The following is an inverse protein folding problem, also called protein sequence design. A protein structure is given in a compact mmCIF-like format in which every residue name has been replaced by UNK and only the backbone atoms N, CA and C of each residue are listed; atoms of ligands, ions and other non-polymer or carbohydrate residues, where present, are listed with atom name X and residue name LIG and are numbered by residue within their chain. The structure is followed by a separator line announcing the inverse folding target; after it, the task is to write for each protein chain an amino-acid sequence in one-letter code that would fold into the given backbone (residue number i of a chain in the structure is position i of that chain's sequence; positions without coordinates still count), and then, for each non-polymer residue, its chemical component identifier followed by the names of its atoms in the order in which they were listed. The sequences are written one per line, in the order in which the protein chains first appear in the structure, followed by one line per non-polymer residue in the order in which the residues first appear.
data_IF_780619056700
#
_entry.id   IF_780619056700
#
_cell.length_a   1.000
_cell.length_b   1.000
_cell.length_c   1.000
_cell.angle_alpha   90.00
_cell.angle_beta   90.00
_cell.angle_gamma   90.00
#
_symmetry.space_group_name_H-M   'P 1'
#
loop_
_entity.id
_entity.type
_entity.pdbx_description
1 polymer ?
#
# COMPACT_ATOMS: atom_id res chain seq x y z
N UNK A 1 -10.97 -29.15 32.68
CA UNK A 1 -12.25 -27.80 33.25
C UNK A 1 -12.20 -27.61 31.77
N UNK A 2 -13.55 -27.64 30.61
CA UNK A 2 -14.08 -26.71 29.79
C UNK A 2 -14.28 -25.37 30.28
N UNK A 3 -13.52 -24.69 30.28
CA UNK A 3 -13.55 -22.80 30.50
C UNK A 3 -14.20 -22.35 29.26
N UNK A 4 -15.27 -21.43 29.87
CA UNK A 4 -15.89 -20.57 29.20
C UNK A 4 -15.02 -20.14 27.82
N UNK A 5 -15.36 -21.15 26.64
CA UNK A 5 -14.74 -21.12 24.74
C UNK A 5 -15.20 -19.87 24.78
N UNK A 6 -15.77 -18.85 25.08
CA UNK A 6 -16.19 -17.73 24.65
C UNK A 6 -14.98 -16.11 24.86
N UNK A 7 -14.70 -15.89 23.44
CA UNK A 7 -13.90 -14.06 23.42
C UNK A 7 -14.81 -13.39 22.89
N UNK A 8 -14.51 -12.45 24.41
CA UNK A 8 -15.72 -11.51 23.73
C UNK A 8 -14.74 -9.65 23.68
N UNK A 9 -15.62 -9.44 22.36
CA UNK A 9 -14.78 -8.34 21.77
C UNK A 9 -15.64 -7.12 21.93
N UNK A 10 -14.50 -6.07 22.30
CA UNK A 10 -15.18 -4.72 21.66
C UNK A 10 -14.47 -4.03 20.66
N UNK A 11 -15.52 -3.64 19.82
CA UNK A 11 -15.64 -2.79 18.82
C UNK A 11 -15.45 -1.50 18.73
N UNK A 12 -14.16 -0.53 18.23
CA UNK A 12 -13.75 0.94 18.72
C UNK A 12 -14.25 1.05 16.91
N UNK A 13 -15.67 1.62 16.26
CA UNK A 13 -16.12 2.22 15.12
C UNK A 13 -17.10 1.03 14.65
N UNK A 14 -17.70 1.47 14.49
CA UNK A 14 -19.08 0.24 13.54
C UNK A 14 -19.57 1.23 12.10
N UNK A 15 -18.87 1.88 11.30
CA UNK A 15 -18.38 2.07 9.99
C UNK A 15 -18.93 0.85 9.06
N UNK A 16 -18.66 0.98 7.82
CA UNK A 16 -18.43 -0.24 6.58
C UNK A 16 -17.92 -1.69 7.33
N UNK A 17 -16.54 -1.39 7.81
CA UNK A 17 -15.95 -2.37 8.61
C UNK A 17 -16.54 -2.85 9.42
N UNK A 18 -16.82 -1.96 10.04
CA UNK A 18 -17.30 -2.60 11.56
C UNK A 18 -18.30 -3.13 11.74
N UNK A 19 -19.65 -3.05 10.97
CA UNK A 19 -20.47 -3.26 11.08
C UNK A 19 -20.54 -4.65 10.02
N UNK A 20 -19.68 -4.72 9.02
CA UNK A 20 -19.02 -5.84 8.47
C UNK A 20 -18.49 -7.11 9.01
N UNK A 21 -17.88 -6.88 9.89
CA UNK A 21 -17.21 -7.49 11.02
C UNK A 21 -18.13 -7.86 11.77
N UNK A 22 -19.14 -7.45 12.65
CA UNK A 22 -20.92 -8.03 13.32
C UNK A 22 -20.88 -8.89 12.38
N UNK A 23 -21.44 -8.35 11.30
CA UNK A 23 -22.11 -9.89 10.77
C UNK A 23 -21.34 -11.19 10.32
N UNK A 24 -20.42 -10.73 9.71
CA UNK A 24 -19.25 -12.03 9.48
C UNK A 24 -18.89 -13.03 11.15
N UNK A 25 -18.89 -12.60 12.01
CA UNK A 25 -18.65 -13.06 13.29
C UNK A 25 -19.88 -13.65 13.39
N UNK A 26 -20.98 -12.96 13.51
CA UNK A 26 -22.93 -13.63 13.56
C UNK A 26 -22.79 -14.99 12.81
N UNK A 27 -22.30 -14.85 11.32
CA UNK A 27 -23.06 -15.65 10.54
C UNK A 27 -21.57 -16.74 10.03
N UNK A 28 -20.44 -16.45 10.69
CA UNK A 28 -19.61 -17.53 10.85
C UNK A 28 -19.03 -18.17 11.92
N UNK A 29 -19.84 -17.81 12.99
CA UNK A 29 -19.56 -18.14 14.26
C UNK A 29 -19.44 -19.98 14.42
N UNK A 30 -20.41 -20.48 13.87
CA UNK A 30 -20.49 -21.62 13.96
C UNK A 30 -18.75 -22.93 13.32
N UNK A 31 -18.92 -22.31 12.20
CA UNK A 31 -17.53 -22.49 11.30
C UNK A 31 -16.42 -22.51 11.91
N UNK A 32 -16.46 -21.25 13.09
CA UNK A 32 -15.03 -20.25 13.68
C UNK A 32 -14.70 -21.44 15.16
N UNK A 33 -15.91 -22.27 15.63
CA UNK A 33 -16.02 -22.52 16.42
C UNK A 33 -15.97 -23.86 16.33
N UNK A 34 -15.78 -24.98 15.33
CA UNK A 34 -15.74 -26.32 14.94
C UNK A 34 -14.52 -25.98 14.53
N UNK A 35 -13.65 -25.17 13.87
CA UNK A 35 -12.07 -25.23 13.61
C UNK A 35 -11.10 -24.75 14.61
N UNK A 36 -11.83 -23.50 16.07
CA UNK A 36 -10.96 -23.58 16.62
C UNK A 36 -11.14 -24.13 18.13
N UNK A 37 -12.64 -24.09 18.75
CA UNK A 37 -12.91 -24.72 19.43
C UNK A 37 -13.23 -23.16 20.71
N UNK A 38 -13.02 -22.13 19.55
CA UNK A 38 -13.86 -20.75 20.58
C UNK A 38 -15.01 -20.20 19.89
N UNK A 39 -15.71 -19.39 20.27
CA UNK A 39 -16.62 -18.57 20.26
C UNK A 39 -16.54 -17.20 19.86
N UNK A 40 -16.87 -16.43 19.20
CA UNK A 40 -16.79 -14.97 19.20
C UNK A 40 -18.22 -14.13 19.29
N UNK A 41 -17.95 -13.58 20.41
CA UNK A 41 -19.32 -12.57 20.69
C UNK A 41 -18.99 -11.21 20.72
N UNK A 42 -19.72 -10.31 20.25
CA UNK A 42 -19.04 -8.56 20.09
C UNK A 42 -20.33 -7.82 21.30
N UNK A 43 -19.54 -7.96 22.17
CA UNK A 43 -20.59 -7.33 23.40
C UNK A 43 -20.27 -5.87 23.67
N UNK A 44 -19.27 -5.28 22.92
CA UNK A 44 -19.32 -3.48 23.33
C UNK A 44 -19.18 -3.08 21.94
N UNK A 45 -19.27 -2.18 21.43
CA UNK A 45 -19.56 -1.40 20.34
C UNK A 45 -19.62 0.54 20.66
N UNK A 46 -18.18 0.82 21.14
CA UNK A 46 -17.93 2.35 20.51
C UNK A 46 -18.27 2.97 19.16
N UNK A 47 -18.89 4.09 19.56
CA UNK A 47 -19.03 4.64 18.41
C UNK A 47 -19.77 6.22 18.86
N UNK A 48 -19.30 7.40 17.68
CA UNK A 48 -19.07 8.59 18.64
C UNK A 48 -20.66 8.81 18.03
N UNK A 49 -20.90 8.62 17.88
CA UNK A 49 -22.76 8.89 17.26
C UNK A 49 -24.05 8.19 17.38
N UNK A 50 -24.29 7.95 18.48
CA UNK A 50 -25.49 6.23 18.99
C UNK A 50 -26.62 6.85 18.43
N UNK A 51 -27.15 8.02 17.82
CA UNK A 51 -27.86 7.73 17.15
C UNK A 51 -28.33 7.39 15.44
N UNK A 52 -27.47 7.78 14.82
CA UNK A 52 -26.74 7.23 13.51
C UNK A 52 -27.26 6.06 13.32
N UNK A 53 -28.19 5.47 12.33
CA UNK A 53 -28.45 4.58 11.57
C UNK A 53 -27.09 3.83 11.44
N UNK A 54 -27.07 2.32 11.55
CA UNK A 54 -26.62 1.52 11.27
C UNK A 54 -26.38 -0.07 10.41
N UNK A 55 -25.91 -0.31 9.53
CA UNK A 55 -25.95 -1.59 8.62
C UNK A 55 -26.38 -2.69 9.33
N UNK A 56 -25.92 -3.34 10.47
CA UNK A 56 -26.50 -4.07 11.16
C UNK A 56 -26.83 -3.84 12.72
N UNK A 57 -28.20 -4.64 13.02
CA UNK A 57 -28.57 -4.30 14.07
C UNK A 57 -27.19 -5.05 15.55
N UNK A 58 -27.85 -4.69 16.57
CA UNK A 58 -27.10 -4.57 17.85
C UNK A 58 -28.18 -4.92 18.83
N UNK A 59 -27.74 -6.17 19.57
CA UNK A 59 -28.71 -6.15 20.81
C UNK A 59 -28.69 -5.05 21.96
N UNK A 60 -29.36 -5.02 22.57
CA UNK A 60 -29.57 -3.67 23.56
C UNK A 60 -28.64 -3.56 24.47
N UNK A 61 -27.62 -2.42 24.86
CA UNK A 61 -26.95 -2.36 25.67
C UNK A 61 -25.44 -2.44 25.21
N UNK A 62 -25.18 -3.18 23.94
CA UNK A 62 -24.26 -3.31 23.41
C UNK A 62 -23.36 -1.84 22.46
N UNK A 63 -24.18 -0.83 21.93
CA UNK A 63 -23.68 0.37 21.41
C UNK A 63 -23.49 1.40 22.68
N UNK A 64 -22.44 1.97 22.58
CA UNK A 64 -22.05 2.98 23.59
C UNK A 64 -21.35 4.09 22.82
N UNK A 65 -21.44 5.12 23.61
CA UNK A 65 -20.80 6.27 22.96
C UNK A 65 -18.87 6.31 23.93
N UNK A 66 -18.73 5.98 24.80
CA UNK A 66 -17.65 5.85 25.79
C UNK A 66 -17.19 4.65 25.47
N UNK A 67 -15.95 4.90 24.53
CA UNK A 67 -14.68 3.78 23.80
C UNK A 67 -13.70 3.80 24.82
N UNK A 68 -13.98 5.03 26.23
CA UNK A 68 -12.31 4.11 26.89
C UNK A 68 -13.14 3.43 27.73
N UNK A 69 -14.31 3.38 27.98
CA UNK A 69 -15.39 2.34 29.24
C UNK A 69 -15.07 0.71 28.55
N UNK A 70 -14.91 0.99 26.84
CA UNK A 70 -15.10 -0.24 26.30
C UNK A 70 -13.46 -0.80 26.35
N UNK A 71 -12.88 -0.14 26.78
CA UNK A 71 -11.57 -0.28 26.51
C UNK A 71 -11.30 -1.22 27.80
N UNK A 72 -11.50 -0.04 29.20
CA UNK A 72 -11.42 -0.53 30.74
C UNK A 72 -12.11 -1.75 30.80
N UNK A 73 -13.41 -1.91 29.91
CA UNK A 73 -14.46 -3.29 30.44
C UNK A 73 -13.14 -4.44 31.04
N UNK A 74 -13.39 -4.87 32.22
CA UNK A 74 -12.92 -6.50 32.43
C UNK A 74 -13.31 -7.60 31.54
N UNK A 75 -14.49 -7.25 31.11
CA UNK A 75 -14.93 -8.46 30.19
C UNK A 75 -15.06 -8.21 29.15
N UNK A 76 -14.18 -7.40 28.55
CA UNK A 76 -13.92 -7.33 27.37
C UNK A 76 -12.14 -8.04 27.02
N UNK A 77 -12.37 -9.14 26.35
CA UNK A 77 -11.11 -10.27 26.03
C UNK A 77 -9.97 -9.62 25.28
N UNK A 78 -10.99 -9.04 23.84
CA UNK A 78 -9.86 -8.69 22.85
C UNK A 78 -10.44 -7.17 21.77
N UNK A 79 -9.95 -6.03 21.31
CA UNK A 79 -10.22 -4.77 21.12
C UNK A 79 -9.76 -5.21 19.69
N UNK A 80 -10.69 -4.41 18.98
CA UNK A 80 -10.96 -4.20 17.21
C UNK A 80 -10.97 -2.84 17.01
N UNK A 81 -10.29 -2.03 16.59
CA UNK A 81 -10.09 -0.72 16.39
C UNK A 81 -10.35 -0.52 14.76
N UNK A 82 -11.42 -0.25 14.49
CA UNK A 82 -12.06 0.18 13.08
C UNK A 82 -12.36 2.04 13.00
N UNK A 83 -12.17 2.48 13.81
CA UNK A 83 -12.10 4.13 13.78
C UNK A 83 -11.72 5.08 12.88
N UNK A 84 -10.33 5.07 12.52
CA UNK A 84 -9.34 5.70 11.65
C UNK A 84 -8.98 6.72 12.28
N UNK A 85 -8.08 7.18 11.95
CA UNK A 85 -7.40 8.47 12.76
C UNK A 85 -6.23 8.35 13.71
N UNK A 86 -5.46 9.10 13.92
CA UNK A 86 -4.56 8.94 15.02
C UNK A 86 -5.10 8.98 16.01
N UNK A 87 -5.81 10.43 16.63
CA UNK A 87 -6.44 10.33 17.75
C UNK A 87 -7.97 10.53 17.43
N UNK A 88 -8.27 9.45 18.84
CA UNK A 88 -7.93 8.79 19.91
C UNK A 88 -7.56 7.77 19.97
N UNK A 89 -7.38 6.76 18.96
CA UNK A 89 -7.40 5.65 18.49
C UNK A 89 -5.82 4.92 18.78
N UNK A 90 -4.96 5.90 18.22
CA UNK A 90 -3.58 5.53 19.43
C UNK A 90 -3.52 5.43 20.84
N UNK A 91 -4.19 5.82 21.33
CA UNK A 91 -4.26 6.00 22.94
C UNK A 91 -5.22 4.66 23.84
N UNK A 92 -6.25 4.49 22.74
CA UNK A 92 -6.80 3.88 23.35
C UNK A 92 -6.45 2.16 22.76
N UNK A 93 -5.95 2.19 21.68
CA UNK A 93 -4.89 1.00 21.20
C UNK A 93 -3.91 0.75 22.62
N UNK A 94 -3.20 1.47 23.22
CA UNK A 94 -1.95 1.62 24.04
C UNK A 94 -2.61 1.39 25.06
N UNK A 95 -3.74 1.68 25.67
CA UNK A 95 -4.71 1.81 26.92
C UNK A 95 -5.20 0.00 26.65
N UNK A 96 -5.39 -0.33 26.04
CA UNK A 96 -5.98 -2.21 25.76
C UNK A 96 -4.85 -2.89 25.76
N UNK A 97 -3.50 -2.56 25.45
CA UNK A 97 -2.36 -3.35 25.20
C UNK A 97 -1.86 -3.51 26.08
N UNK A 98 -1.66 -2.32 27.04
CA UNK A 98 -1.42 -2.23 28.47
C UNK A 98 -2.03 -2.54 29.68
N UNK A 99 -3.51 -3.19 29.36
CA UNK A 99 -4.12 -3.80 29.90
C UNK A 99 -3.99 -5.44 29.70
N UNK A 100 -3.18 -5.96 28.77
CA UNK A 100 -3.24 -6.96 28.25
C UNK A 100 -3.98 -7.83 27.49
N UNK A 101 -4.82 -6.63 26.61
CA UNK A 101 -5.88 -7.03 25.77
C UNK A 101 -5.07 -6.87 24.26
N UNK A 102 -5.75 -7.99 23.69
CA UNK A 102 -4.64 -8.34 22.07
C UNK A 102 -5.74 -7.34 21.52
N UNK A 103 -5.05 -6.55 20.59
CA UNK A 103 -5.72 -5.45 19.66
C UNK A 103 -5.49 -5.89 17.91
N UNK A 104 -6.34 -5.75 17.63
CA UNK A 104 -6.70 -6.06 16.23
C UNK A 104 -7.15 -4.63 15.53
N UNK A 105 -6.48 -4.30 13.75
CA UNK A 105 -6.70 -2.62 13.91
C UNK A 105 -7.03 -2.56 12.43
N UNK A 106 -7.51 -1.76 11.58
CA UNK A 106 -7.61 -1.54 10.36
C UNK A 106 -6.92 -0.37 10.06
N UNK A 107 -5.86 0.52 11.09
CA UNK A 107 -5.85 2.10 11.00
C UNK A 107 -4.51 2.07 9.93
N UNK A 108 -4.11 1.93 8.87
CA UNK A 108 -3.20 2.00 7.93
C UNK A 108 -1.99 3.36 8.64
N UNK A 109 -2.74 4.83 8.79
CA UNK A 109 -2.51 6.04 9.08
C UNK A 109 -1.97 6.23 10.19
N UNK A 110 -2.06 5.15 10.83
CA UNK A 110 -1.36 5.11 12.51
C UNK A 110 -0.70 4.43 12.45
N UNK A 111 -0.28 3.29 11.91
CA UNK A 111 0.74 2.24 11.74
C UNK A 111 2.07 2.93 10.97
N UNK A 112 1.51 3.57 9.98
CA UNK A 112 2.46 4.26 9.19
C UNK A 112 3.15 5.28 9.99
N UNK A 113 2.37 6.11 10.95
CA UNK A 113 3.01 6.82 11.99
C UNK A 113 3.53 6.56 12.75
N UNK A 114 3.08 5.70 13.54
CA UNK A 114 3.26 5.27 15.13
C UNK A 114 3.00 4.04 15.91
N UNK A 115 3.62 3.18 14.37
CA UNK A 115 3.79 1.41 14.45
C UNK A 115 5.10 1.04 15.35
N UNK A 116 5.83 1.57 15.21
CA UNK A 116 6.92 1.36 16.26
C UNK A 116 6.25 1.44 17.63
N UNK A 117 6.25 2.43 17.82
CA UNK A 117 5.73 2.56 19.58
C UNK A 117 4.39 1.57 19.70
N UNK A 118 3.60 1.60 18.88
CA UNK A 118 2.13 0.02 19.04
C UNK A 118 3.23 -1.25 19.55
N UNK A 119 3.80 -1.64 18.26
CA UNK A 119 4.27 -2.78 18.45
C UNK A 119 5.22 -3.24 19.83
N UNK A 120 6.08 -1.96 19.96
CA UNK A 120 6.98 -2.15 21.32
C UNK A 120 6.15 -2.18 22.68
N UNK A 121 4.93 -1.79 22.18
CA UNK A 121 3.65 -2.01 23.50
C UNK A 121 2.94 -3.03 23.60
N UNK A 122 2.94 -4.05 22.57
CA UNK A 122 2.31 -4.84 21.92
C UNK A 122 3.48 -5.60 22.55
N UNK A 123 4.65 -5.85 22.14
CA UNK A 123 6.00 -7.03 22.80
C UNK A 123 6.01 -6.63 24.38
N UNK A 124 5.93 -5.47 25.20
CA UNK A 124 6.37 -5.30 26.46
C UNK A 124 5.49 -5.38 27.36
N UNK A 125 3.65 -6.02 26.38
CA UNK A 125 2.57 -6.47 27.49
C UNK A 125 2.32 -7.93 27.05
N UNK A 126 3.41 -8.52 26.08
CA UNK A 126 3.41 -9.99 25.57
C UNK A 126 1.44 -10.29 25.24
N UNK A 127 1.06 -9.51 24.46
CA UNK A 127 -0.15 -9.62 23.50
C UNK A 127 0.01 -9.17 21.96
N UNK A 128 -1.38 -9.62 21.03
CA UNK A 128 -1.12 -9.87 19.81
C UNK A 128 -1.38 -8.19 20.00
N UNK A 129 -0.89 -7.63 18.52
CA UNK A 129 -1.15 -6.51 18.09
C UNK A 129 -1.30 -6.58 16.21
N UNK A 130 -2.47 -6.92 16.06
CA UNK A 130 -2.51 -7.68 14.42
C UNK A 130 -3.38 -6.38 13.51
N UNK A 131 -2.98 -6.67 12.26
CA UNK A 131 -3.40 -5.22 11.37
C UNK A 131 -3.25 -6.08 9.73
N UNK A 132 -3.66 -7.24 9.47
CA UNK A 132 -4.06 -7.42 8.27
C UNK A 132 -4.44 -6.58 7.51
N UNK A 133 -5.78 -6.07 8.14
CA UNK A 133 -6.67 -5.40 7.38
C UNK A 133 -6.11 -3.69 6.80
N UNK A 134 -4.99 -3.52 7.78
CA UNK A 134 -4.41 -2.24 7.15
C UNK A 134 -3.60 -2.34 5.83
N UNK A 135 -3.27 -3.23 5.65
CA UNK A 135 -2.72 -3.37 4.10
C UNK A 135 -3.36 -3.88 3.12
N UNK A 136 -3.79 -3.44 2.13
CA UNK A 136 -4.44 -4.07 0.66
C UNK A 136 -5.61 -5.55 1.48
N UNK A 137 -6.04 -4.81 2.21
CA UNK A 137 -7.65 -5.46 2.81
C UNK A 137 -7.47 -6.90 2.87
N UNK A 138 -8.52 -7.32 1.67
CA UNK A 138 -8.65 -8.64 1.75
C UNK A 138 -7.25 -9.66 1.56
N UNK A 139 -6.60 -8.96 1.09
CA UNK A 139 -5.22 -9.71 0.72
C UNK A 139 -4.10 -10.22 1.88
N UNK A 140 -3.86 -11.42 2.05
CA UNK A 140 -3.35 -12.07 3.01
C UNK A 140 -2.04 -11.89 2.84
N UNK A 141 -1.68 -10.49 3.57
CA UNK A 141 0.22 -10.16 3.15
C UNK A 141 0.92 -9.96 4.32
N UNK A 142 0.36 -9.47 5.32
CA UNK A 142 1.21 -9.07 6.68
C UNK A 142 1.55 -10.39 7.36
N UNK A 143 0.67 -11.40 7.62
CA UNK A 143 0.84 -12.62 8.22
C UNK A 143 1.89 -13.57 7.34
N UNK A 144 1.82 -13.57 6.38
CA UNK A 144 3.00 -14.38 5.45
C UNK A 144 3.70 -13.80 5.22
N UNK A 145 4.75 -12.68 5.33
CA UNK A 145 5.74 -11.92 5.64
C UNK A 145 6.46 -11.62 6.92
N UNK A 146 5.22 -11.93 7.78
CA UNK A 146 5.55 -12.15 9.33
C UNK A 146 6.25 -13.33 9.70
N UNK A 147 5.09 -14.31 8.92
CA UNK A 147 5.07 -15.96 9.68
C UNK A 147 6.06 -16.84 8.68
N UNK A 148 5.24 -16.85 7.11
CA UNK A 148 5.49 -17.72 6.41
C UNK A 148 6.78 -17.81 6.01
N UNK A 149 7.55 -16.15 5.37
CA UNK A 149 8.50 -15.94 5.35
C UNK A 149 9.48 -15.63 5.59
N UNK A 150 9.44 -15.62 7.53
CA UNK A 150 10.27 -15.27 8.57
C UNK A 150 11.80 -15.64 8.16
N UNK A 151 11.85 -16.75 7.72
CA UNK A 151 12.99 -17.72 7.36
C UNK A 151 13.57 -17.74 5.69
N UNK A 152 12.86 -16.63 4.87
CA UNK A 152 13.70 -16.38 4.04
C UNK A 152 14.30 -14.58 4.07
N UNK A 153 15.00 -14.28 3.37
CA UNK A 153 15.52 -13.19 3.51
C UNK A 153 14.96 -12.62 1.76
N UNK A 154 13.74 -11.25 2.50
CA UNK A 154 13.02 -10.76 1.49
C UNK A 154 14.08 -9.57 1.36
N UNK A 155 14.28 -9.63 -0.55
CA UNK A 155 15.01 -8.63 -1.28
C UNK A 155 14.31 -7.54 -1.76
N UNK A 156 12.81 -7.87 -2.13
CA UNK A 156 11.63 -6.46 -2.61
C UNK A 156 10.75 -6.97 -3.16
N UNK A 157 9.60 -6.11 -2.77
CA UNK A 157 8.59 -5.95 -2.68
C UNK A 157 7.80 -4.94 -3.64
N UNK A 158 7.11 -5.24 -4.56
CA UNK A 158 6.47 -4.16 -5.29
C UNK A 158 5.05 -4.54 -5.49
N UNK A 159 4.40 -3.82 -5.45
CA UNK A 159 3.00 -3.48 -5.30
C UNK A 159 2.22 -2.75 -5.90
N UNK A 160 0.47 -3.33 -6.54
CA UNK A 160 -0.46 -2.04 -7.07
C UNK A 160 -1.26 -2.30 -5.66
N UNK A 161 -1.11 -1.41 -4.88
CA UNK A 161 -1.72 -1.18 -3.33
C UNK A 161 -2.77 0.01 -3.09
N UNK A 162 -2.93 0.66 -4.76
CA UNK A 162 -4.21 1.46 -4.22
C UNK A 162 -5.11 1.12 -5.67
N UNK A 163 -6.49 1.02 -5.09
CA UNK A 163 -7.24 0.24 -6.48
C UNK A 163 -7.87 1.67 -7.44
N UNK A 164 -8.12 2.76 -6.24
CA UNK A 164 -8.49 3.82 -7.33
C UNK A 164 -7.25 4.35 -8.49
N UNK A 165 -6.16 4.31 -8.25
CA UNK A 165 -5.69 4.57 -9.24
C UNK A 165 -5.33 3.47 -10.24
N UNK A 166 -5.59 2.02 -9.90
CA UNK A 166 -4.98 1.49 -10.72
C UNK A 166 -6.47 0.85 -11.89
N UNK A 167 -7.83 1.57 -10.82
CA UNK A 167 -9.20 1.40 -11.76
C UNK A 167 -8.66 2.84 -12.94
N UNK A 168 -7.97 4.17 -12.51
CA UNK A 168 -8.32 5.32 -13.44
C UNK A 168 -6.77 4.67 -14.62
N UNK A 169 -5.65 4.19 -14.17
CA UNK A 169 -4.89 3.94 -15.06
C UNK A 169 -5.86 2.40 -16.16
N UNK A 170 -5.91 1.79 -15.49
CA UNK A 170 -6.86 0.26 -16.29
C UNK A 170 -7.77 1.25 -17.34
N UNK A 171 -8.61 2.11 -16.58
CA UNK A 171 -9.59 3.04 -17.97
C UNK A 171 -9.16 3.19 -19.07
N UNK A 172 -7.72 4.51 -18.65
CA UNK A 172 -7.07 5.05 -19.65
C UNK A 172 -6.39 3.88 -20.70
N UNK A 173 -5.65 2.81 -19.75
CA UNK A 173 -4.76 1.89 -20.73
C UNK A 173 -6.25 1.04 -21.65
N UNK A 174 -7.34 0.70 -21.21
CA UNK A 174 -7.89 0.02 -22.03
C UNK A 174 -9.64 0.73 -23.15
N UNK A 175 -9.67 1.81 -22.52
CA UNK A 175 -10.85 2.70 -23.18
C UNK A 175 -10.28 3.97 -23.93
N UNK A 176 -8.91 4.24 -23.37
CA UNK A 176 -8.00 5.53 -24.23
C UNK A 176 -8.67 6.29 -23.79
N UNK A 177 -9.19 6.59 -22.76
CA UNK A 177 -9.76 7.69 -21.58
C UNK A 177 -8.76 8.95 -20.77
N UNK A 178 -9.56 9.69 -20.92
CA UNK A 178 -8.44 11.01 -20.06
C UNK A 178 -8.29 10.25 -18.65
N UNK A 179 -7.56 11.28 -18.37
CA UNK A 179 -7.19 11.03 -16.56
C UNK A 179 -8.32 11.73 -15.58
N UNK A 180 -8.84 12.78 -15.98
CA UNK A 180 -10.32 13.39 -15.86
C UNK A 180 -11.44 12.21 -15.86
N UNK A 181 -11.80 11.97 -17.39
CA UNK A 181 -12.94 11.07 -17.41
C UNK A 181 -12.82 9.61 -16.49
N UNK A 182 -11.48 9.35 -16.38
CA UNK A 182 -11.44 7.75 -15.80
C UNK A 182 -11.46 8.26 -14.46
N UNK A 183 -11.07 9.20 -13.61
CA UNK A 183 -11.38 9.43 -12.36
C UNK A 183 -12.75 10.06 -11.91
N UNK A 184 -13.62 11.00 -13.28
CA UNK A 184 -15.34 10.63 -13.04
C UNK A 184 -16.12 9.46 -12.96
N UNK A 185 -15.40 8.29 -13.68
CA UNK A 185 -16.00 6.91 -13.73
C UNK A 185 -15.82 6.47 -12.13
N UNK A 186 -14.48 6.50 -11.96
CA UNK A 186 -13.86 6.03 -10.34
C UNK A 186 -15.10 6.82 -9.62
N UNK A 187 -15.37 8.14 -9.17
CA UNK A 187 -15.89 8.53 -8.45
C UNK A 187 -17.98 8.39 -8.86
N UNK A 188 -18.09 8.25 -9.72
CA UNK A 188 -19.30 7.81 -9.84
C UNK A 188 -19.82 6.05 -9.40
N UNK A 189 -18.64 5.05 -9.67
CA UNK A 189 -18.91 3.51 -8.99
C UNK A 189 -18.32 3.64 -7.23
N UNK A 190 -17.84 4.93 -7.09
CA UNK A 190 -17.60 4.90 -5.29
C UNK A 190 -16.26 4.37 -5.13
N UNK A 191 -15.43 4.21 -6.12
CA UNK A 191 -14.08 3.68 -5.86
C UNK A 191 -13.14 4.97 -5.64
N UNK A 192 -13.59 5.90 -6.21
CA UNK A 192 -13.09 7.27 -5.67
C UNK A 192 -14.12 8.77 -4.67
N UNK A 193 -13.22 8.95 -3.33
CA UNK A 193 -13.82 9.92 -2.85
C UNK A 193 -14.49 11.29 -3.75
N UNK A 194 -15.11 11.96 -3.12
CA UNK A 194 -15.38 13.62 -3.68
C UNK A 194 -13.60 14.47 -3.93
N UNK A 195 -13.06 14.58 -2.68
CA UNK A 195 -11.68 14.23 -2.76
C UNK A 195 -10.56 13.27 -2.85
N UNK A 196 -9.93 13.04 -4.42
CA UNK A 196 -8.96 11.89 -4.60
C UNK A 196 -7.62 12.21 -4.62
N UNK A 197 -7.44 13.61 -3.64
CA UNK A 197 -6.05 13.51 -3.96
C UNK A 197 -5.13 12.33 -2.96
N UNK A 198 -5.79 11.84 -1.63
CA UNK A 198 -5.12 10.67 -1.00
C UNK A 198 -4.93 9.79 -1.84
N UNK A 199 -5.32 9.38 -3.04
CA UNK A 199 -5.00 8.31 -3.81
C UNK A 199 -4.34 8.47 -5.15
N UNK A 200 -4.66 9.74 -5.61
CA UNK A 200 -4.67 10.28 -7.01
C UNK A 200 -2.57 10.53 -6.81
N UNK A 201 -2.38 11.26 -5.71
CA UNK A 201 -0.85 11.54 -5.10
C UNK A 201 -0.43 10.79 -4.58
N UNK A 202 -0.93 9.52 -4.33
CA UNK A 202 -0.07 8.24 -3.75
C UNK A 202 0.15 8.45 -2.16
N UNK A 203 -0.44 9.01 -1.82
CA UNK A 203 -0.37 8.78 -0.55
C UNK A 203 -1.04 7.64 0.58
N UNK A 204 -2.12 7.42 -0.07
CA UNK A 204 -2.66 6.15 0.62
C UNK A 204 -1.40 5.12 0.56
N UNK A 205 -0.95 4.50 -1.06
CA UNK A 205 0.34 4.07 -1.54
C UNK A 205 1.52 4.06 -0.59
N UNK A 206 1.97 5.34 -0.21
CA UNK A 206 2.84 5.63 0.41
C UNK A 206 2.69 5.02 1.67
N UNK A 207 1.29 5.20 2.52
CA UNK A 207 1.29 5.08 4.02
C UNK A 207 1.33 3.15 3.52
N UNK A 208 0.91 2.76 3.00
CA UNK A 208 0.93 1.13 2.59
C UNK A 208 2.24 0.38 2.66
N UNK A 209 3.08 1.42 1.67
CA UNK A 209 4.51 0.84 1.50
C UNK A 209 5.37 0.76 2.40
N UNK A 210 5.30 2.02 3.49
CA UNK A 210 5.91 1.98 4.91
C UNK A 210 5.23 0.77 6.01
N UNK A 211 4.31 0.68 5.95
CA UNK A 211 3.95 -0.59 6.75
C UNK A 211 4.52 -1.86 5.84
N UNK A 212 4.41 -2.22 4.53
CA UNK A 212 5.21 -3.24 4.25
C UNK A 212 6.65 -3.67 4.21
N UNK A 213 7.56 -2.29 4.17
CA UNK A 213 8.69 -2.62 4.32
C UNK A 213 9.15 -2.69 5.94
N UNK A 214 8.39 -2.03 6.59
CA UNK A 214 8.56 -1.89 8.18
C UNK A 214 8.33 -3.86 8.53
N UNK A 215 7.72 -4.59 7.99
CA UNK A 215 7.42 -5.91 8.40
C UNK A 215 8.23 -6.41 7.57
N UNK A 216 8.50 -6.15 6.27
CA UNK A 216 9.59 -7.02 5.45
C UNK A 216 10.38 -7.33 5.61
N UNK A 217 11.27 -6.27 6.44
CA UNK A 217 12.69 -5.68 6.72
C UNK A 217 13.04 -5.84 7.97
N UNK A 218 12.26 -5.77 8.77
CA UNK A 218 12.13 -5.73 10.59
C UNK A 218 12.85 -4.13 10.95
N UNK A 219 12.41 -3.24 9.99
CA UNK A 219 13.02 -1.83 10.00
C UNK A 219 11.72 -0.50 10.46
N UNK A 220 12.24 0.15 10.99
CA UNK A 220 11.24 1.33 11.27
C UNK A 220 10.74 2.73 10.15
N UNK A 221 10.17 2.06 9.13
CA UNK A 221 10.02 3.02 8.22
C UNK A 221 8.72 4.18 8.46
N UNK A 222 9.42 5.30 8.64
CA UNK A 222 7.97 6.16 8.40
C UNK A 222 7.08 6.50 7.13
N UNK A 223 5.93 6.75 7.12
CA UNK A 223 5.28 7.30 5.88
C UNK A 223 6.26 8.49 5.02
N UNK A 224 6.62 9.54 6.19
CA UNK A 224 7.93 10.60 6.07
C UNK A 224 8.82 10.04 4.91
N UNK A 225 9.22 8.98 5.19
CA UNK A 225 10.57 8.43 4.39
C UNK A 225 10.15 7.87 2.96
N UNK A 226 9.27 7.65 2.61
CA UNK A 226 8.89 7.33 1.52
C UNK A 226 8.54 7.93 0.72
N UNK A 227 9.39 7.95 -0.77
CA UNK A 227 9.50 9.25 -1.98
C UNK A 227 8.27 8.68 -2.39
N UNK A 228 7.66 9.47 -2.86
CA UNK A 228 6.36 9.44 -3.66
C UNK A 228 6.07 10.50 -5.00
N UNK A 229 5.44 9.52 -5.92
CA UNK A 229 4.49 10.55 -7.12
C UNK A 229 3.62 10.00 -7.34
N UNK A 230 2.50 11.12 -7.90
CA UNK A 230 1.22 10.80 -7.82
C UNK A 230 1.17 10.16 -9.76
N UNK A 231 -0.10 9.86 -10.17
CA UNK A 231 -0.63 9.62 -11.41
C UNK A 231 -1.12 10.88 -12.47
N UNK A 232 -1.73 12.27 -11.70
CA UNK A 232 -2.20 13.34 -11.99
C UNK A 232 -1.52 13.52 -13.37
N UNK A 233 -0.28 13.63 -12.99
CA UNK A 233 0.32 14.30 -14.55
C UNK A 233 0.83 12.57 -15.72
N UNK A 234 0.01 12.23 -15.67
CA UNK A 234 0.10 11.26 -16.49
C UNK A 234 -0.89 10.96 -17.77
N UNK A 235 -0.53 10.86 -18.77
CA UNK A 235 -1.33 11.32 -20.20
C UNK A 235 -1.89 10.24 -20.84
N UNK A 236 -3.11 10.28 -21.39
CA UNK A 236 -3.26 8.88 -22.45
C UNK A 236 -2.37 9.07 -23.61
N UNK A 237 -1.42 10.08 -24.00
CA UNK A 237 -0.66 9.53 -25.39
C UNK A 237 0.93 8.97 -24.26
N UNK A 238 1.02 9.06 -23.42
CA UNK A 238 2.09 8.35 -22.58
C UNK A 238 1.42 7.22 -22.23
N UNK A 239 0.50 6.54 -22.26
CA UNK A 239 -0.47 5.29 -21.93
C UNK A 239 -0.19 4.60 -23.64
N UNK A 240 -0.86 5.26 -24.32
CA UNK A 240 -0.17 4.61 -25.56
C UNK A 240 0.98 4.55 -26.51
N UNK A 241 1.83 5.27 -25.80
CA UNK A 241 2.98 4.70 -26.06
C UNK A 241 4.25 3.68 -25.33
N UNK A 242 3.58 3.17 -24.21
CA UNK A 242 4.01 2.65 -23.09
C UNK A 242 3.39 1.28 -23.57
N UNK A 243 1.98 1.43 -24.23
CA UNK A 243 1.66 0.22 -25.30
C UNK A 243 2.58 -0.35 -26.62
N UNK A 244 2.42 0.86 -27.04
CA UNK A 244 3.22 0.32 -28.49
C UNK A 244 4.91 -0.07 -27.92
N UNK A 245 5.31 0.07 -26.95
CA UNK A 245 6.54 -0.40 -26.38
C UNK A 245 6.79 -1.36 -25.68
N UNK A 246 5.23 -1.68 -25.76
CA UNK A 246 5.13 -3.22 -24.68
C UNK A 246 5.28 -3.39 -23.29
N UNK A 247 4.56 -2.12 -23.06
CA UNK A 247 4.37 -1.82 -21.22
C UNK A 247 3.13 -1.40 -21.08
N UNK A 248 2.73 -2.02 -19.85
CA UNK A 248 1.68 -0.77 -19.32
C UNK A 248 2.25 -0.15 -17.84
N UNK A 249 1.29 1.22 -17.63
CA UNK A 249 1.41 2.06 -16.73
C UNK A 249 0.86 1.69 -15.36
N UNK A 250 1.05 1.60 -14.40
CA UNK A 250 1.08 1.27 -13.06
C UNK A 250 1.81 2.41 -12.21
N UNK A 251 0.55 2.52 -11.05
CA UNK A 251 1.16 3.33 -10.06
C UNK A 251 1.54 1.92 -8.85
N UNK A 252 2.89 2.29 -8.45
CA UNK A 252 3.54 1.08 -8.04
C UNK A 252 4.44 1.40 -6.46
N UNK A 253 4.41 0.80 -5.20
CA UNK A 253 4.33 1.08 -4.36
C UNK A 253 5.80 0.02 -4.55
N UNK A 254 7.36 0.13 -3.86
CA UNK A 254 8.03 -0.64 -4.20
C UNK A 254 9.12 -0.37 -2.85
N UNK A 255 9.31 -1.55 -2.35
CA UNK A 255 10.65 -1.59 -1.34
C UNK A 255 11.49 -2.72 -1.55
N UNK A 256 12.69 -1.91 -1.53
CA UNK A 256 14.08 -2.79 -2.22
C UNK A 256 15.15 -2.83 -0.98
N UNK A 257 15.32 -4.11 -0.31
CA UNK A 257 16.50 -4.23 0.60
C UNK A 257 17.91 -4.52 -0.51
N UNK A 258 18.70 -3.62 -0.30
CA UNK A 258 19.68 -3.25 -0.78
C UNK A 258 21.44 -3.83 -0.13
N UNK A 259 22.16 -4.20 -0.72
CA UNK A 259 23.39 -4.16 0.10
C UNK A 259 23.79 -2.93 0.29
N UNK A 260 24.72 -2.24 1.37
CA UNK A 260 25.44 -1.29 1.25
C UNK A 260 26.30 -1.03 2.22
N UNK A 261 26.88 0.50 2.66
CA UNK A 261 28.30 0.60 3.89
C UNK A 261 27.90 -0.11 4.90
N UNK A 262 28.12 -1.02 6.18
CA UNK A 262 27.52 -1.22 7.20
C UNK A 262 26.45 -1.75 7.33
N UNK A 263 26.05 -2.68 6.57
CA UNK A 263 24.61 -3.67 6.05
C UNK A 263 23.33 -3.43 5.28
N UNK A 264 22.86 -3.66 4.94
CA UNK A 264 21.67 -3.33 4.03
C UNK A 264 20.93 -2.18 4.09
N UNK A 265 20.73 -1.17 3.36
CA UNK A 265 19.61 -0.28 3.01
C UNK A 265 18.71 -0.56 2.17
N UNK A 266 17.52 0.16 2.85
CA UNK A 266 16.13 0.24 2.43
C UNK A 266 15.91 1.23 1.68
N UNK A 267 15.18 1.09 0.47
CA UNK A 267 14.44 2.17 -0.28
C UNK A 267 13.12 2.09 -0.59
N UNK A 268 12.46 2.78 -0.12
CA UNK A 268 10.89 2.91 0.00
C UNK A 268 10.49 4.12 -1.21
N UNK A 269 9.62 3.91 -2.04
CA UNK A 269 9.17 4.51 -3.15
C UNK A 269 7.43 4.68 -3.79
N UNK A 270 7.12 5.22 -3.79
CA UNK A 270 5.86 5.35 -4.53
C UNK A 270 5.70 6.53 -5.99
N UNK A 271 5.57 5.62 -7.13
CA UNK A 271 5.57 6.24 -8.01
C UNK A 271 5.07 5.59 -9.67
N UNK A 272 4.56 6.17 -10.39
CA UNK A 272 3.68 5.65 -11.97
C UNK A 272 4.96 4.98 -12.42
N UNK A 273 4.72 3.85 -13.08
CA UNK A 273 6.31 3.06 -13.60
C UNK A 273 5.34 2.61 -14.94
N UNK A 274 6.38 2.07 -15.80
CA UNK A 274 6.04 1.33 -17.06
C UNK A 274 6.54 -0.17 -17.01
N UNK A 275 5.65 -1.04 -16.57
CA UNK A 275 5.35 -2.60 -16.51
C UNK A 275 5.44 -3.20 -17.66
N UNK A 276 6.40 -4.33 -18.15
CA UNK A 276 6.19 -5.38 -18.74
C UNK A 276 4.98 -5.69 -19.01
N UNK A 277 4.51 -6.02 -20.65
CA UNK A 277 3.40 -6.75 -20.43
C UNK A 277 3.26 -8.52 -19.80
N UNK A 278 4.54 -8.91 -19.86
CA UNK A 278 4.91 -9.62 -19.32
C UNK A 278 5.33 -9.93 -17.81
N UNK A 279 5.21 -9.11 -17.40
CA UNK A 279 5.23 -9.03 -16.09
C UNK A 279 4.14 -9.12 -15.17
N UNK A 280 3.78 -10.16 -14.34
CA UNK A 280 2.24 -10.48 -13.64
C UNK A 280 1.43 -9.44 -13.26
N UNK A 281 2.20 -8.29 -12.89
CA UNK A 281 1.68 -7.11 -12.47
C UNK A 281 0.77 -5.75 -13.35
N UNK A 282 1.29 -6.66 -14.59
CA UNK A 282 0.68 -5.91 -15.76
C UNK A 282 -0.67 -6.61 -16.01
N UNK A 283 -0.68 -7.64 -15.42
CA UNK A 283 -2.24 -8.30 -15.93
C UNK A 283 -3.11 -7.50 -14.45
N UNK A 284 -2.64 -6.86 -13.65
CA UNK A 284 -3.46 -6.27 -12.45
C UNK A 284 -5.12 -5.57 -13.30
N UNK A 285 -6.29 -5.47 -13.18
CA UNK A 285 -7.07 -4.66 -13.86
C UNK A 285 -8.08 -4.26 -12.48
N UNK A 286 -9.08 -2.72 -12.88
CA UNK A 286 -9.55 -2.61 -12.29
C UNK A 286 -9.30 -2.13 -10.60
N UNK A 287 -10.15 -2.55 -9.72
CA UNK A 287 -9.69 -1.89 -8.43
C UNK A 287 -9.33 -2.91 -7.90
N UNK A 288 -8.87 -4.18 -8.61
CA UNK A 288 -8.17 -4.86 -7.47
C UNK A 288 -6.53 -4.27 -6.95
N UNK A 289 -5.57 -4.73 -6.17
CA UNK A 289 -4.38 -4.85 -5.53
C UNK A 289 -3.95 -6.54 -6.11
N UNK A 290 -2.24 -5.96 -5.82
CA UNK A 290 -1.49 -7.08 -5.93
C UNK A 290 -0.18 -6.54 -5.29
N UNK A 291 0.43 -7.74 -4.71
CA UNK A 291 1.45 -7.90 -4.29
C UNK A 291 2.71 -8.86 -4.43
N UNK A 292 3.72 -7.94 -5.34
CA UNK A 292 4.65 -8.99 -5.77
C UNK A 292 6.16 -9.28 -4.93
N UNK A 293 6.22 -10.38 -4.03
CA UNK A 293 7.23 -10.55 -2.89
C UNK A 293 8.23 -11.34 -3.66
N UNK A 294 9.35 -10.96 -3.56
CA UNK A 294 10.53 -11.72 -3.67
C UNK A 294 11.64 -12.10 -2.89
N UNK A 295 12.02 -13.22 -2.38
CA UNK A 295 12.75 -13.84 -1.31
C UNK A 295 13.73 -14.31 -2.12
N UNK A 296 15.08 -14.50 -1.20
CA UNK A 296 16.40 -15.27 -1.72
C UNK A 296 16.11 -16.91 -1.92
N UNK A 297 15.08 -17.41 -1.45
CA UNK A 297 14.93 -18.31 -1.04
C UNK A 297 13.42 -19.36 -1.86
N UNK A 298 12.75 -18.74 -1.15
CA UNK A 298 11.50 -18.64 -1.92
C UNK A 298 11.33 -18.20 -3.55
N UNK A 299 11.88 -17.57 -3.75
CA UNK A 299 11.87 -16.98 -5.26
C UNK A 299 10.68 -15.72 -5.19
N UNK A 300 10.14 -15.71 -6.11
CA UNK A 300 8.94 -14.92 -6.62
C UNK A 300 7.47 -15.45 -6.03
N UNK A 301 6.92 -14.32 -5.25
CA UNK A 301 5.38 -15.03 -4.72
C UNK A 301 4.66 -13.49 -5.23
N UNK A 302 3.46 -14.13 -5.54
CA UNK A 302 2.32 -12.94 -5.92
C UNK A 302 1.23 -12.98 -4.78
N UNK A 303 0.61 -12.00 -4.83
CA UNK A 303 -0.64 -11.58 -3.77
C UNK A 303 -1.68 -10.62 -4.09
N UNK A 304 -2.70 -11.67 -4.67
CA UNK A 304 -3.77 -10.40 -5.45
C UNK A 304 -5.19 -10.89 -5.06
N UNK A 305 -5.55 -9.39 -5.01
CA UNK A 305 -7.33 -10.09 -4.71
C UNK A 305 -8.11 -8.29 -4.83
N UNK A 306 -8.93 -7.69 -3.75
CA UNK A 306 -9.56 -6.88 -3.31
C UNK A 306 -8.72 -6.17 -2.70
N UNK A 307 -8.66 -5.18 -2.93
CA UNK A 307 -7.46 -4.44 -1.67
C UNK A 307 -8.29 -3.49 -1.09
N UNK A 308 -9.86 -3.02 -1.03
CA UNK A 308 -10.61 -2.36 -0.38
C UNK A 308 -11.91 -2.82 -0.75
N UNK A 309 -12.97 -2.44 0.54
CA UNK A 309 -14.61 -2.44 0.56
C UNK A 309 -14.72 -3.19 2.06
N UNK A 310 -15.87 -3.20 2.65
CA UNK A 310 -16.59 -3.53 4.24
C UNK A 310 -16.13 -4.87 4.49
N UNK A 311 -16.49 -5.67 3.42
CA UNK A 311 -16.91 -7.11 3.96
C UNK A 311 -15.21 -7.81 3.33
N UNK A 312 -14.64 -7.38 2.39
CA UNK A 312 -13.18 -7.79 2.27
C UNK A 312 -12.51 -7.41 3.11
N UNK A 313 -12.53 -6.34 3.98
CA UNK A 313 -11.43 -5.67 5.04
C UNK A 313 -11.71 -6.64 6.32
N UNK A 314 -13.21 -6.55 6.99
CA UNK A 314 -13.71 -6.97 7.89
C UNK A 314 -13.56 -8.51 7.86
N UNK A 315 -13.40 -9.45 6.60
CA UNK A 315 -12.61 -10.63 6.70
C UNK A 315 -11.33 -11.05 7.10
N UNK A 316 -10.26 -9.87 7.08
CA UNK A 316 -9.42 -9.95 7.24
C UNK A 316 -9.33 -9.45 8.86
N UNK A 317 -9.93 -8.51 9.03
CA UNK A 317 -9.99 -8.71 10.75
C UNK A 317 -10.31 -9.83 11.17
N UNK A 318 -11.28 -10.47 10.88
CA UNK A 318 -12.22 -11.70 11.51
C UNK A 318 -10.90 -12.72 11.60
N UNK A 319 -10.10 -12.90 10.59
CA UNK A 319 -9.10 -13.26 10.19
C UNK A 319 -8.26 -13.38 12.12
N UNK A 320 -7.69 -12.17 11.62
CA UNK A 320 -6.60 -11.29 12.93
C UNK A 320 -7.24 -11.74 14.28
N UNK A 321 -8.85 -11.54 14.48
CA UNK A 321 -9.11 -11.50 15.76
C UNK A 321 -9.15 -13.39 15.90
N UNK A 322 -9.58 -13.93 15.01
CA UNK A 322 -9.19 -15.79 15.28
C UNK A 322 -7.73 -15.85 15.80
N UNK A 323 -7.00 -15.46 15.10
CA UNK A 323 -5.60 -15.26 15.37
C UNK A 323 -5.48 -14.92 17.04
N UNK A 324 -5.58 -13.93 17.31
CA UNK A 324 -5.36 -13.06 18.55
C UNK A 324 -6.15 -14.09 19.31
N UNK A 325 -7.30 -14.54 19.04
CA UNK A 325 -8.23 -15.45 20.19
C UNK A 325 -7.55 -16.98 20.29
N UNK A 326 -6.93 -16.92 19.60
CA UNK A 326 -6.03 -18.59 19.64
C UNK A 326 -5.07 -18.42 20.64
N UNK A 327 -4.38 -17.42 19.93
CA UNK A 327 -2.98 -16.99 20.96
C UNK A 327 -3.40 -16.57 22.42
N UNK A 328 -3.67 -15.69 22.60
CA UNK A 328 -4.25 -15.65 23.98
C UNK A 328 -4.65 -16.63 25.36
N UNK A 329 -5.63 -17.69 23.91
CA UNK A 329 -5.87 -19.06 24.84
C UNK A 329 -4.90 -19.97 24.79
N UNK A 330 -3.73 -19.61 24.03
CA UNK A 330 -2.86 -20.82 24.38
C UNK A 330 -1.51 -20.06 25.02
N UNK A 331 -1.73 -18.80 25.12
CA UNK A 331 -0.80 -18.01 26.29
C UNK A 331 0.81 -17.55 25.21
N UNK A 332 0.16 -17.81 24.10
CA UNK A 332 1.41 -17.34 22.96
C UNK A 332 1.06 -15.59 22.24
N UNK A 333 1.74 -15.03 22.14
CA UNK A 333 1.85 -14.04 20.87
C UNK A 333 2.75 -14.12 19.45
N UNK A 334 1.87 -13.27 18.15
CA UNK A 334 2.75 -13.82 17.09
C UNK A 334 2.36 -11.94 16.32
N UNK A 335 3.62 -11.73 17.48
CA UNK A 335 3.78 -9.76 17.07
C UNK A 335 4.88 -9.53 16.52
N UNK A 336 4.68 -8.53 15.84
CA UNK A 336 5.87 -7.75 14.99
C UNK A 336 6.92 -7.87 16.23
N UNK A 337 8.25 -8.14 15.91
CA UNK A 337 9.31 -7.90 17.25
C UNK A 337 9.54 -6.32 17.13
N UNK A 338 10.61 -5.84 17.69
CA UNK A 338 10.60 -4.21 17.73
C UNK A 338 11.65 -3.96 16.23
N UNK A 339 10.97 -2.84 15.76
CA UNK A 339 11.86 -2.83 14.52
C UNK A 339 13.17 -1.94 14.86
N UNK A 340 14.07 -2.21 13.61
CA UNK A 340 15.46 -1.72 14.12
C UNK A 340 15.43 -0.31 13.15
N UNK A 341 16.38 0.51 13.84
CA UNK A 341 16.09 1.81 12.95
C UNK A 341 16.40 1.83 11.46
N UNK A 342 15.99 2.17 10.68
CA UNK A 342 16.07 2.33 9.33
C UNK A 342 17.31 2.83 8.80
N UNK A 343 17.78 2.42 7.90
CA UNK A 343 18.77 2.80 6.98
C UNK A 343 18.11 3.08 6.04
N UNK A 344 17.76 4.16 5.54
CA UNK A 344 16.86 4.69 3.88
C UNK A 344 18.35 4.79 3.41
N UNK A 345 18.06 4.22 1.76
CA UNK A 345 18.74 4.74 0.46
C UNK A 345 18.20 6.04 -0.01
N UNK A 346 18.59 7.39 -0.47
CA UNK A 346 18.24 8.42 -0.70
C UNK A 346 17.46 7.57 -2.13
N UNK A 347 16.67 8.51 -2.54
CA UNK A 347 16.31 7.89 -3.92
C UNK A 347 16.87 8.06 -5.18
N UNK A 348 17.72 9.90 -5.21
CA UNK A 348 18.74 10.13 -6.20
C UNK A 348 20.13 9.07 -6.32
N UNK A 349 20.23 8.04 -5.31
CA UNK A 349 21.15 6.92 -5.62
C UNK A 349 20.84 5.88 -5.99
N UNK A 350 19.51 5.63 -6.25
CA UNK A 350 18.62 4.44 -7.13
C UNK A 350 18.70 4.71 -8.68
N UNK A 351 18.95 3.30 -8.71
CA UNK A 351 19.27 3.10 -10.47
C UNK A 351 17.86 2.51 -11.16
N UNK A 352 17.61 3.13 -12.55
CA UNK A 352 16.39 2.53 -12.99
C UNK A 352 16.57 2.72 -14.62
N UNK A 353 15.61 2.13 -15.74
CA UNK A 353 15.47 2.29 -16.73
C UNK A 353 14.82 3.67 -16.92
N UNK A 354 14.77 4.49 -17.61
CA UNK A 354 13.54 5.58 -17.73
C UNK A 354 13.27 5.60 -19.40
N UNK A 355 11.71 5.80 -19.02
CA UNK A 355 10.97 6.38 -20.13
C UNK A 355 11.72 7.74 -20.45
N UNK A 356 10.86 8.92 -20.82
CA UNK A 356 10.87 9.85 -21.33
C UNK A 356 10.56 10.65 -22.76
N UNK A 357 9.28 11.28 -22.36
CA UNK A 357 8.62 12.25 -23.71
C UNK A 357 9.25 13.46 -23.64
N UNK A 358 9.61 14.03 -24.69
CA UNK A 358 10.11 15.11 -25.39
C UNK A 358 8.95 15.90 -26.18
N UNK A 359 8.50 17.08 -26.03
CA UNK A 359 7.79 17.76 -27.30
C UNK A 359 8.90 19.00 -27.80
N UNK A 360 9.12 18.53 -29.21
CA UNK A 360 10.12 19.20 -29.65
C UNK A 360 10.08 19.86 -31.23
N UNK A 361 11.10 20.84 -31.71
CA UNK A 361 10.91 21.43 -33.19
C UNK A 361 10.90 20.41 -33.87
N UNK A 362 10.76 20.67 -35.17
CA UNK A 362 11.02 19.20 -36.21
C UNK A 362 11.92 19.93 -36.85
N UNK A 363 13.00 20.29 -36.71
CA UNK A 363 14.59 20.83 -37.49
C UNK A 363 15.66 19.71 -37.57
N UNK A 364 17.00 19.93 -38.42
CA UNK A 364 17.85 19.24 -38.24
C UNK A 364 18.98 19.50 -36.80
N UNK A 365 19.57 18.70 -36.13
CA UNK A 365 20.32 18.84 -34.92
C UNK A 365 19.63 19.34 -34.22
N UNK A 366 18.23 19.02 -33.67
CA UNK A 366 17.85 18.71 -32.63
C UNK A 366 18.15 17.46 -31.73
N UNK A 367 17.65 15.95 -32.74
CA UNK A 367 18.90 14.82 -31.96
C UNK A 367 19.87 14.81 -31.27
N UNK A 368 20.86 15.72 -32.38
CA UNK A 368 22.24 15.60 -31.20
C UNK A 368 22.44 16.80 -29.99
N UNK A 369 21.25 17.90 -30.29
CA UNK A 369 21.26 18.79 -28.93
C UNK A 369 20.73 17.66 -27.62
N UNK A 370 19.97 16.85 -27.91
CA UNK A 370 18.89 16.28 -26.94
C UNK A 370 19.72 14.65 -26.51
N UNK A 371 20.97 14.32 -27.40
CA UNK A 371 21.82 13.59 -27.30
C UNK A 371 22.80 13.71 -26.66
N UNK A 372 23.40 15.00 -26.69
CA UNK A 372 24.51 15.77 -25.93
C UNK A 372 24.36 16.02 -24.73
N UNK A 373 23.13 16.45 -24.12
CA UNK A 373 22.70 16.30 -22.59
C UNK A 373 22.38 15.21 -22.01
N UNK A 374 22.04 14.17 -22.61
CA UNK A 374 22.20 12.67 -21.93
C UNK A 374 23.71 12.34 -21.67
N UNK A 375 24.61 12.18 -22.87
CA UNK A 375 26.21 12.28 -22.80
C UNK A 375 26.69 12.72 -21.56
N UNK A 376 26.40 14.17 -21.66
CA UNK A 376 27.00 15.04 -20.30
C UNK A 376 26.71 14.33 -18.81
N UNK A 377 25.69 13.27 -18.47
CA UNK A 377 25.11 13.22 -17.27
C UNK A 377 25.21 11.97 -17.11
N UNK A 378 26.31 11.22 -18.52
CA UNK A 378 26.74 9.44 -18.46
C UNK A 378 25.20 8.65 -18.25
N UNK A 379 24.29 9.49 -19.22
CA UNK A 379 22.76 8.49 -19.61
C UNK A 379 23.15 7.82 -20.94
N UNK A 380 23.19 6.32 -20.73
CA UNK A 380 23.06 6.03 -22.17
C UNK A 380 21.57 5.82 -22.54
N UNK A 381 21.41 5.97 -23.74
CA UNK A 381 19.73 5.46 -25.02
C UNK A 381 20.10 4.26 -25.40
N UNK A 382 18.80 3.22 -24.70
CA UNK A 382 18.46 2.38 -25.71
C UNK A 382 17.34 2.34 -26.90
N UNK A 383 16.88 3.36 -26.76
CA UNK A 383 15.87 3.70 -27.89
C UNK A 383 15.34 5.17 -27.74
N UNK A 384 15.01 5.11 -29.13
CA UNK A 384 14.75 6.37 -29.84
C UNK A 384 13.52 6.44 -30.49
N UNK A 385 12.33 7.30 -30.42
CA UNK A 385 11.43 6.75 -31.22
C UNK A 385 10.67 8.51 -31.45
N UNK A 386 10.84 9.04 -33.14
CA UNK A 386 9.78 10.45 -33.14
C UNK A 386 8.53 9.91 -33.46
N UNK A 387 7.69 10.46 -33.33
CA UNK A 387 6.61 10.65 -33.48
C UNK A 387 6.06 11.85 -33.88
N UNK A 388 4.77 12.04 -34.73
CA UNK A 388 4.85 12.93 -35.64
C UNK A 388 5.96 14.13 -36.13
N UNK A 389 5.29 15.19 -36.57
CA UNK A 389 6.00 15.82 -37.38
C UNK A 389 5.68 17.53 -37.39
N UNK A 390 6.27 18.66 -37.67
CA UNK A 390 6.02 19.84 -37.48
C UNK A 390 6.37 20.42 -36.02
N UNK A 391 5.02 21.00 -35.95
CA UNK A 391 4.33 21.65 -34.47
C UNK A 391 4.32 20.56 -33.07
N UNK A 392 4.07 19.28 -34.12
CA UNK A 392 3.45 17.84 -33.26
C UNK A 392 4.69 16.70 -32.94
N UNK A 393 5.95 17.24 -33.46
CA UNK A 393 7.07 16.19 -33.41
C UNK A 393 7.55 16.13 -31.97
N UNK A 394 7.58 15.06 -31.39
CA UNK A 394 7.54 14.43 -30.40
C UNK A 394 9.10 13.18 -30.28
N UNK A 395 9.68 13.22 -29.30
CA UNK A 395 11.07 12.67 -28.99
C UNK A 395 10.59 11.63 -27.61
N UNK A 396 10.70 10.18 -28.20
CA UNK A 396 10.33 9.49 -26.74
C UNK A 396 11.65 8.59 -26.36
N UNK A 397 12.05 8.60 -25.43
CA UNK A 397 13.72 7.97 -25.33
C UNK A 397 13.47 7.06 -24.03
N UNK A 398 14.12 5.55 -24.28
CA UNK A 398 13.80 4.55 -23.29
C UNK A 398 15.83 4.67 -23.26
N UNK A 399 15.77 4.57 -21.63
CA UNK A 399 17.56 4.71 -21.07
C UNK A 399 17.92 3.54 -20.98
N UNK A 400 19.41 3.16 -21.16
CA UNK A 400 19.88 2.23 -20.11
C UNK A 400 19.43 2.29 -18.77
N UNK A 401 19.98 1.35 -17.28
CA UNK A 401 20.01 1.83 -16.07
C UNK A 401 21.11 3.01 -15.60
N UNK A 402 20.47 3.56 -14.94
CA UNK A 402 21.15 5.12 -14.45
C UNK A 402 20.68 5.36 -13.08
N UNK A 403 21.38 6.44 -12.60
CA UNK A 403 20.87 6.64 -11.59
C UNK A 403 19.76 8.04 -11.42
N UNK A 404 19.08 8.35 -10.67
CA UNK A 404 17.72 8.98 -10.89
C UNK A 404 18.54 10.31 -10.67
N UNK A 405 19.68 11.00 -9.84
CA UNK A 405 20.25 12.05 -9.60
C UNK A 405 21.03 12.38 -11.30
N UNK A 406 21.41 11.43 -11.86
CA UNK A 406 21.91 11.88 -13.37
C UNK A 406 20.79 11.87 -14.62
N UNK A 407 20.16 11.17 -14.10
CA UNK A 407 18.48 11.32 -15.16
C UNK A 407 17.95 12.56 -14.97
N UNK A 408 17.56 13.19 -13.38
CA UNK A 408 17.25 14.38 -13.23
C UNK A 408 17.78 15.56 -13.64
N UNK A 409 19.22 15.47 -13.18
CA UNK A 409 20.27 16.63 -14.27
C UNK A 409 19.95 16.37 -15.69
N UNK A 410 19.93 15.20 -16.78
CA UNK A 410 19.86 15.19 -17.78
C UNK A 410 18.31 16.06 -18.32
N UNK A 411 17.57 15.73 -17.40
CA UNK A 411 16.09 16.56 -17.84
C UNK A 411 16.14 17.89 -17.51
N UNK A 412 16.91 18.40 -16.38
CA UNK A 412 17.05 20.19 -16.12
C UNK A 412 18.02 20.47 -17.53
N UNK A 413 18.77 19.83 -17.79
CA UNK A 413 19.56 20.11 -19.14
C UNK A 413 18.53 20.31 -19.83
N UNK A 414 17.59 19.31 -20.76
CA UNK A 414 16.64 19.35 -21.72
C UNK A 414 15.75 20.74 -21.78
N UNK A 415 15.66 20.73 -20.21
CA UNK A 415 14.34 21.93 -20.00
C UNK A 415 14.98 23.54 -20.95
N UNK A 416 16.59 23.90 -20.26
CA UNK A 416 17.01 24.89 -20.80
C UNK A 416 17.44 24.47 -22.49
N UNK A 417 17.06 23.58 -23.39
CA UNK A 417 17.28 23.51 -24.45
C UNK A 417 16.43 24.38 -25.33
N UNK A 418 16.70 25.59 -26.08
CA UNK A 418 15.64 26.22 -27.06
C UNK A 418 14.82 25.10 -28.40
N UNK A 419 15.16 23.81 -28.86
CA UNK A 419 15.08 22.65 -29.62
C UNK A 419 13.62 22.01 -28.85
N UNK A 420 13.57 22.05 -27.36
CA UNK A 420 12.64 21.59 -26.46
C UNK A 420 11.63 22.42 -26.07
N UNK A 421 10.71 22.10 -26.72
CA UNK A 421 9.10 23.22 -26.38
C UNK A 421 8.85 22.31 -24.92
N UNK A 422 8.71 20.96 -24.55
CA UNK A 422 8.20 20.73 -23.40
C UNK A 422 8.86 19.47 -22.92
N UNK A 423 9.15 19.04 -21.68
CA UNK A 423 9.75 18.03 -21.23
C UNK A 423 8.41 17.11 -20.63
N UNK A 424 7.98 16.08 -21.17
CA UNK A 424 6.94 15.35 -21.07
C UNK A 424 6.89 14.69 -19.85
N UNK A 425 6.22 13.63 -19.76
CA UNK A 425 6.47 11.97 -18.26
C UNK A 425 7.57 11.64 -18.72
N UNK A 426 8.20 11.60 -17.59
CA UNK A 426 9.20 10.67 -16.88
C UNK A 426 8.85 9.54 -16.33
N UNK A 427 9.36 8.01 -16.35
CA UNK A 427 8.42 7.35 -15.94
C UNK A 427 9.57 6.10 -16.19
N UNK A 428 9.69 5.40 -14.65
CA UNK A 428 10.65 4.24 -14.52
C UNK A 428 10.18 3.26 -15.07
N UNK A 429 11.27 2.07 -15.67
CA UNK A 429 10.81 1.47 -16.09
C UNK A 429 10.82 0.16 -15.15
N UNK A 430 9.90 -0.91 -14.43
CA UNK A 430 10.37 -1.89 -13.73
C UNK A 430 10.61 -2.69 -15.01
N UNK A 431 11.85 -3.26 -14.69
CA UNK A 431 12.95 -4.07 -15.59
C UNK A 431 13.30 -5.70 -14.36
N UNK A 432 13.59 -6.46 -15.43
CA UNK A 432 14.21 -7.66 -14.59
C UNK A 432 15.87 -6.84 -14.34
N UNK A 433 15.84 -7.35 -12.86
CA UNK A 433 17.10 -7.02 -12.73
C UNK A 433 18.56 -8.09 -13.15
#
# INVERSE_FOLDING_TARGET
MKGDSTVRIGLLGCGNVGAALVQLVAANGDAVAARTGLRLEVTRVAVSDIARPRAVALAPGVLTADAAGVVADPEVDLVVEAMGGIEPARSLILTALKAGKPVVTANKELLATHGAELFDAAVKSGVDLLFEAAVCAAIPLMRPLRESLAGDRITRVIGIVNGTTNFILTRMTEGGESFADALAEAQSLGYAERDPTADVEGFDAAAKAAIIASVAFGIDVKVGDVYREGITGITADDIAMAARLGYVVKLVAVADSVPGPGGDQVAVRVHPAMVPVAHPLAAVRDAFNAVFVQGEAAGELMFYGRGAGGRPTASAVLGDVVDAAVNRRQGTSAGVAGLAAARLRPMDELAAQYYLSLDVVDRPGVLEQVAAAFSRHTVSIVQVLQVGMGDEARLVLVTHTAKERDMQATVDDLRGLEVVDRVGSLLRVIGPE
#
